data_IF_587189078741
#
_entry.id   IF_587189078741
#
_cell.length_a   1.000
_cell.length_b   1.000
_cell.length_c   1.000
_cell.angle_alpha   90.00
_cell.angle_beta   90.00
_cell.angle_gamma   90.00
#
_symmetry.space_group_name_H-M   'P 1'
#
loop_
_entity.id
_entity.type
_entity.pdbx_description
1 polymer ?
#
# COMPACT_ATOMS: atom_id res chain seq x y z
N UNK A 1 48.51 -36.93 -52.18
CA UNK A 1 46.92 -35.68 -51.78
C UNK A 1 47.34 -35.79 -50.61
N UNK A 2 47.81 -34.36 -50.17
CA UNK A 2 47.28 -33.02 -49.13
C UNK A 2 46.91 -31.77 -48.99
N UNK A 3 45.68 -31.50 -49.05
CA UNK A 3 45.57 -30.21 -49.32
C UNK A 3 45.05 -29.51 -47.86
N UNK A 4 46.02 -28.56 -47.31
CA UNK A 4 46.08 -27.88 -46.22
C UNK A 4 44.61 -26.46 -46.43
N UNK A 5 44.06 -26.71 -45.37
CA UNK A 5 42.50 -26.19 -45.38
C UNK A 5 43.54 -24.96 -44.84
N UNK A 6 43.06 -23.82 -45.33
CA UNK A 6 43.78 -22.48 -44.75
C UNK A 6 42.66 -22.05 -43.67
N UNK A 7 43.33 -22.34 -42.26
CA UNK A 7 42.34 -21.82 -41.56
C UNK A 7 42.43 -20.35 -41.04
N UNK A 8 41.32 -19.38 -42.10
CA UNK A 8 41.87 -17.67 -42.49
C UNK A 8 40.80 -17.30 -40.76
N UNK A 9 41.91 -17.31 -40.08
CA UNK A 9 41.30 -16.76 -38.25
C UNK A 9 41.71 -15.44 -38.79
N UNK A 10 40.69 -14.67 -39.87
CA UNK A 10 40.18 -13.16 -39.55
C UNK A 10 39.65 -12.69 -38.12
N UNK A 11 40.90 -12.83 -37.19
CA UNK A 11 40.94 -11.89 -36.08
C UNK A 11 40.04 -10.69 -36.32
N UNK A 12 38.82 -10.60 -36.29
CA UNK A 12 37.96 -9.49 -36.28
C UNK A 12 38.78 -8.00 -35.18
N UNK A 13 39.34 -7.66 -35.96
CA UNK A 13 40.07 -6.27 -35.63
C UNK A 13 39.00 -4.87 -34.62
N UNK A 14 38.26 -5.69 -33.71
CA UNK A 14 37.46 -4.41 -33.51
C UNK A 14 38.38 -2.79 -33.50
N UNK A 15 38.19 -1.99 -34.30
CA UNK A 15 38.76 -0.79 -34.04
C UNK A 15 38.59 0.02 -32.60
N UNK A 16 40.00 -0.05 -31.95
CA UNK A 16 40.26 0.71 -30.55
C UNK A 16 39.22 1.25 -29.99
N UNK A 17 38.86 2.61 -30.65
CA UNK A 17 38.18 3.65 -30.40
C UNK A 17 36.37 3.18 -29.92
N UNK A 18 35.85 2.18 -30.67
CA UNK A 18 35.04 1.12 -30.57
C UNK A 18 35.20 0.50 -29.07
N UNK A 19 36.00 -0.03 -28.78
CA UNK A 19 36.62 -0.87 -28.07
C UNK A 19 36.13 0.23 -26.69
N UNK A 20 37.16 1.06 -26.41
CA UNK A 20 37.16 2.49 -25.70
C UNK A 20 36.16 2.66 -25.15
N UNK A 21 34.94 2.73 -26.26
CA UNK A 21 33.67 3.65 -25.91
C UNK A 21 32.60 2.26 -25.72
N UNK A 22 32.51 1.12 -25.76
CA UNK A 22 31.89 0.33 -25.55
C UNK A 22 32.18 -0.06 -23.63
N UNK A 23 33.79 -0.16 -23.49
CA UNK A 23 34.17 -0.17 -22.22
C UNK A 23 33.53 1.05 -21.56
N UNK A 24 33.43 2.16 -22.02
CA UNK A 24 33.09 3.41 -21.25
C UNK A 24 31.80 3.54 -21.28
N UNK A 25 31.03 2.69 -21.61
CA UNK A 25 29.53 2.86 -21.49
C UNK A 25 28.73 1.64 -21.11
N UNK A 26 29.69 0.76 -20.72
CA UNK A 26 29.61 -0.57 -20.02
C UNK A 26 29.89 -0.20 -17.98
N UNK A 27 30.88 0.64 -18.30
CA UNK A 27 31.56 1.75 -16.75
C UNK A 27 30.16 2.72 -16.32
N UNK A 28 29.42 3.06 -17.46
CA UNK A 28 28.13 3.90 -17.34
C UNK A 28 27.16 3.17 -16.37
N UNK A 29 26.90 2.29 -17.32
CA UNK A 29 25.53 1.42 -17.06
C UNK A 29 25.92 0.66 -15.52
N UNK A 30 27.08 0.31 -15.27
CA UNK A 30 27.45 -0.24 -13.91
C UNK A 30 26.91 0.10 -12.66
N UNK A 31 27.77 1.88 -12.85
CA UNK A 31 27.26 3.25 -11.83
C UNK A 31 26.03 3.17 -11.97
N UNK A 32 25.01 3.77 -13.08
CA UNK A 32 23.61 3.66 -12.53
C UNK A 32 23.06 2.48 -12.34
N UNK A 33 23.20 1.75 -12.44
CA UNK A 33 22.76 0.05 -12.08
C UNK A 33 22.69 -0.17 -10.09
N UNK A 34 23.61 0.24 -10.00
CA UNK A 34 24.30 0.37 -8.96
C UNK A 34 24.03 1.84 -8.10
N UNK A 35 23.49 3.12 -8.20
CA UNK A 35 22.83 4.11 -7.84
C UNK A 35 21.47 3.22 -7.92
N UNK A 36 20.79 2.74 -8.69
CA UNK A 36 19.42 2.49 -8.79
C UNK A 36 18.80 1.67 -7.69
N UNK A 37 20.14 0.75 -7.95
CA UNK A 37 19.73 -0.18 -6.48
C UNK A 37 20.18 -0.12 -4.77
N UNK A 38 21.01 1.20 -4.86
CA UNK A 38 21.26 1.81 -3.41
C UNK A 38 19.81 2.66 -3.04
N UNK A 39 19.43 3.19 -4.43
CA UNK A 39 18.33 4.07 -4.33
C UNK A 39 16.85 3.31 -3.18
N UNK A 40 16.90 2.19 -4.69
CA UNK A 40 15.76 1.16 -4.08
C UNK A 40 15.89 1.09 -2.95
N UNK A 41 17.05 0.13 -2.08
CA UNK A 41 17.24 -0.46 -0.82
C UNK A 41 17.04 0.79 -0.20
N UNK A 42 17.09 1.80 -0.07
CA UNK A 42 16.91 3.54 0.64
C UNK A 42 15.48 3.10 0.80
N UNK A 43 14.85 3.71 -0.33
CA UNK A 43 13.23 3.58 -0.17
C UNK A 43 12.54 2.43 0.32
N UNK A 44 13.13 0.88 0.28
CA UNK A 44 12.60 0.24 1.20
C UNK A 44 12.65 -0.16 2.38
N UNK A 45 13.92 0.66 2.83
CA UNK A 45 14.18 0.48 4.61
C UNK A 45 13.40 1.40 4.89
N UNK A 46 12.95 2.87 4.09
CA UNK A 46 12.33 4.26 4.87
C UNK A 46 10.73 3.92 5.05
N UNK A 47 10.36 2.61 3.80
CA UNK A 47 8.97 2.43 3.87
C UNK A 47 8.70 1.40 5.04
N UNK A 48 9.66 0.41 5.29
CA UNK A 48 9.86 -0.55 6.42
C UNK A 48 10.06 0.39 7.54
N UNK A 49 10.66 1.35 8.36
CA UNK A 49 10.72 2.25 9.05
C UNK A 49 9.60 2.55 9.29
N UNK A 50 8.71 3.48 8.47
CA UNK A 50 7.24 4.14 8.54
C UNK A 50 6.29 3.21 8.66
N UNK A 51 6.58 1.88 8.48
CA UNK A 51 5.39 1.05 8.52
C UNK A 51 5.88 0.64 9.78
N UNK A 52 6.96 0.40 10.71
CA UNK A 52 7.08 0.31 11.75
C UNK A 52 6.77 1.08 13.19
N UNK A 53 6.98 2.25 12.63
CA UNK A 53 6.96 3.13 13.42
C UNK A 53 5.06 3.64 13.86
N UNK A 54 4.32 3.66 12.36
CA UNK A 54 3.51 3.46 12.56
C UNK A 54 2.43 2.18 12.97
N UNK A 55 2.93 0.94 13.20
CA UNK A 55 2.84 0.08 13.63
C UNK A 55 2.73 0.61 15.35
N UNK A 56 3.61 0.89 15.71
CA UNK A 56 4.36 1.24 17.14
C UNK A 56 2.85 2.05 17.86
N UNK A 57 2.60 3.06 16.86
CA UNK A 57 1.52 4.48 16.99
C UNK A 57 0.20 3.93 17.37
N UNK A 58 0.03 3.34 16.44
CA UNK A 58 -1.59 2.98 15.72
C UNK A 58 -1.80 1.76 16.59
N UNK A 59 -1.14 0.99 16.62
CA UNK A 59 -1.84 -0.65 16.94
C UNK A 59 -3.21 -0.12 18.04
N UNK A 60 -2.29 0.74 19.05
CA UNK A 60 -4.14 0.49 20.07
C UNK A 60 -5.17 0.98 19.61
N UNK A 61 -5.28 2.14 18.86
CA UNK A 61 -6.41 2.34 18.19
C UNK A 61 -6.69 1.72 17.02
N UNK A 62 -6.23 0.78 16.28
CA UNK A 62 -6.51 0.27 15.25
C UNK A 62 -7.36 -1.10 15.55
N UNK A 63 -6.30 -1.80 16.85
CA UNK A 63 -6.90 -2.65 17.85
C UNK A 63 -8.64 -2.42 18.23
N UNK A 64 -8.83 -1.18 18.66
CA UNK A 64 -10.59 -0.81 19.29
C UNK A 64 -11.25 -0.70 18.08
N UNK A 65 -10.79 -0.69 16.89
CA UNK A 65 -11.89 0.23 15.46
C UNK A 65 -11.90 -1.60 15.06
N UNK A 66 -10.64 -2.35 14.93
CA UNK A 66 -11.06 -3.96 14.59
C UNK A 66 -12.05 -4.43 14.90
N UNK A 67 -11.88 -4.20 16.30
CA UNK A 67 -13.02 -5.35 17.20
C UNK A 67 -14.35 -4.54 17.47
N UNK A 68 -14.49 -2.95 17.62
CA UNK A 68 -15.46 -2.63 17.35
C UNK A 68 -16.07 -2.85 16.01
N UNK A 69 -15.61 -2.85 14.77
CA UNK A 69 -16.39 -2.95 13.55
C UNK A 69 -16.48 -4.94 13.46
N UNK A 70 -15.69 -6.04 14.08
CA UNK A 70 -15.99 -7.02 13.78
C UNK A 70 -17.17 -7.60 14.50
N UNK A 71 -17.47 -7.14 15.95
CA UNK A 71 -18.72 -6.81 16.74
C UNK A 71 -20.27 -6.33 16.00
N UNK A 72 -19.61 -4.83 15.27
CA UNK A 72 -20.77 -4.62 14.86
C UNK A 72 -21.00 -5.62 13.66
N UNK A 73 -20.32 -5.75 12.60
CA UNK A 73 -20.62 -6.76 11.04
C UNK A 73 -20.91 -8.02 11.70
N UNK A 74 -20.82 -8.59 13.12
CA UNK A 74 -21.57 -9.88 13.71
C UNK A 74 -22.90 -9.64 14.55
N UNK A 75 -22.94 -8.58 14.46
CA UNK A 75 -24.77 -8.66 15.17
C UNK A 75 -25.76 -8.43 14.32
N UNK A 76 -26.95 -8.39 14.75
CA UNK A 76 -28.17 -8.54 13.10
C UNK A 76 -28.78 -7.05 13.27
N UNK A 77 -28.15 -5.94 13.84
CA UNK A 77 -28.34 -4.87 13.54
C UNK A 77 -26.91 -4.46 12.47
N UNK A 78 -26.03 -5.09 13.01
CA UNK A 78 -25.24 -4.82 11.83
C UNK A 78 -25.28 -5.93 9.86
N UNK A 79 -25.91 -6.62 10.42
CA UNK A 79 -26.35 -7.71 9.17
C UNK A 79 -27.51 -6.50 8.66
N UNK A 80 -28.51 -6.44 9.68
CA UNK A 80 -29.42 -5.71 8.40
C UNK A 80 -29.27 -4.21 8.02
N UNK A 81 -27.99 -3.63 8.63
CA UNK A 81 -27.44 -2.10 7.82
C UNK A 81 -26.92 -2.69 6.83
N UNK A 82 -25.87 -3.41 6.63
CA UNK A 82 -25.50 -4.00 5.58
C UNK A 82 -26.21 -4.29 4.22
N UNK A 83 -27.27 -5.26 5.06
CA UNK A 83 -28.30 -5.59 3.72
C UNK A 83 -28.87 -4.45 2.82
N UNK A 84 -29.41 -3.39 4.13
CA UNK A 84 -30.02 -1.97 3.46
C UNK A 84 -28.96 -1.30 2.82
N UNK A 85 -27.74 -1.31 2.87
CA UNK A 85 -26.52 -0.88 1.98
C UNK A 85 -26.51 -1.35 0.61
N UNK A 86 -26.48 -0.84 -0.37
CA UNK A 86 -26.27 -0.73 -1.52
C UNK A 86 -25.23 -1.22 -2.03
N UNK A 87 -24.68 -2.41 -1.84
CA UNK A 87 -23.57 -3.54 -2.28
C UNK A 87 -22.86 -3.95 -0.77
N UNK A 88 -23.62 -4.21 0.36
CA UNK A 88 -23.56 -4.86 1.32
C UNK A 88 -22.19 -4.06 2.01
N UNK A 89 -22.10 -2.85 1.73
CA UNK A 89 -20.79 -2.14 2.40
C UNK A 89 -21.35 -1.32 3.08
N UNK A 90 -21.33 -1.25 4.58
CA UNK A 90 -21.54 -0.48 5.05
C UNK A 90 -20.16 0.81 5.80
N UNK A 91 -19.98 1.87 5.57
CA UNK A 91 -19.01 2.91 5.54
C UNK A 91 -19.63 3.61 6.86
N UNK A 92 -18.73 3.42 7.74
CA UNK A 92 -19.02 4.26 9.09
C UNK A 92 -17.90 5.42 9.25
N UNK A 93 -16.99 5.35 8.47
CA UNK A 93 -16.41 6.74 8.80
C UNK A 93 -16.09 6.98 7.28
N UNK A 94 -15.94 8.25 6.90
CA UNK A 94 -15.62 9.29 5.81
C UNK A 94 -15.11 10.76 6.17
N UNK A 95 -13.84 10.42 6.42
CA UNK A 95 -12.95 11.72 6.80
C UNK A 95 -12.09 12.51 6.01
N UNK A 96 -11.47 13.22 6.55
CA UNK A 96 -9.96 13.83 6.04
C UNK A 96 -9.61 14.29 7.21
N UNK A 97 -8.55 14.51 7.51
CA UNK A 97 -7.63 14.51 8.84
C UNK A 97 -6.89 15.60 8.57
N UNK A 98 -6.05 16.81 9.21
CA UNK A 98 -5.59 17.54 8.86
C UNK A 98 -4.63 17.07 8.06
N UNK A 99 -4.02 17.53 6.68
CA UNK A 99 -3.34 17.33 5.93
C UNK A 99 -2.63 15.56 5.38
N UNK A 100 -3.84 15.05 5.87
CA UNK A 100 -3.60 13.74 5.42
C UNK A 100 -4.52 13.66 4.29
N UNK A 101 -4.76 12.24 3.43
CA UNK A 101 -5.51 12.77 2.28
C UNK A 101 -7.12 11.50 2.72
N UNK A 102 -8.04 12.11 1.85
CA UNK A 102 -9.58 11.75 2.88
C UNK A 102 -9.25 10.24 2.91
N UNK A 103 -10.00 9.49 3.61
CA UNK A 103 -10.29 8.38 3.88
C UNK A 103 -11.20 7.65 4.47
N UNK A 104 -11.93 6.92 3.71
CA UNK A 104 -12.98 6.09 3.97
C UNK A 104 -12.67 4.60 4.89
N UNK A 105 -13.26 4.21 5.71
CA UNK A 105 -13.29 2.77 6.86
C UNK A 105 -14.63 2.42 6.89
N UNK A 106 -15.10 1.53 6.52
CA UNK A 106 -16.69 0.08 6.62
C UNK A 106 -16.06 -1.06 7.02
N UNK A 107 -17.23 -1.68 6.84
CA UNK A 107 -17.61 -2.84 6.83
C UNK A 107 -18.45 -3.54 5.89
N UNK A 108 -17.56 -4.78 5.42
CA UNK A 108 -18.68 -5.89 4.33
C UNK A 108 -19.17 -7.61 5.09
N UNK A 109 -19.31 -7.81 3.51
CA UNK A 109 -19.52 -9.40 4.27
C UNK A 109 -18.39 -9.96 4.64
N UNK A 110 -17.20 -9.55 3.75
CA UNK A 110 -16.06 -9.80 3.83
C UNK A 110 -14.71 -9.71 5.26
N UNK A 111 -15.48 -8.28 5.89
CA UNK A 111 -14.48 -7.81 7.02
C UNK A 111 -14.96 -6.42 6.79
N UNK A 112 -13.71 -6.29 7.43
CA UNK A 112 -13.40 -4.06 7.49
C UNK A 112 -12.05 -3.89 5.93
N UNK A 113 -12.97 -2.72 6.11
CA UNK A 113 -12.29 -2.74 4.37
C UNK A 113 -11.53 -0.80 4.46
N UNK A 114 -10.86 -0.17 4.02
CA UNK A 114 -10.60 0.80 3.72
C UNK A 114 -10.28 1.64 2.82
N UNK A 115 -10.34 2.95 2.30
CA UNK A 115 -10.07 3.00 0.83
C UNK A 115 -9.92 4.82 0.67
N UNK A 116 -8.52 5.21 0.11
CA UNK A 116 -8.88 6.33 -0.24
C UNK A 116 -10.21 6.84 -1.29
N UNK A 117 -10.71 8.63 -0.55
CA UNK A 117 -11.50 9.00 -1.38
C UNK A 117 -10.92 9.32 -3.00
N UNK A 118 -11.85 9.33 -4.03
CA UNK A 118 -11.54 9.67 -5.17
C UNK A 118 -12.36 8.81 -6.26
N UNK A 119 -11.97 9.14 -7.39
CA UNK A 119 -12.69 8.31 -8.79
C UNK A 119 -11.48 6.94 -8.83
N UNK A 120 -11.97 6.54 -9.01
CA UNK A 120 -11.07 4.75 -8.71
C UNK A 120 -10.23 4.41 -7.80
N UNK A 121 -10.75 4.55 -6.57
CA UNK A 121 -10.11 3.95 -5.36
C UNK A 121 -10.76 2.39 -5.02
N UNK A 122 -10.30 1.42 -5.00
CA UNK A 122 -10.67 -0.05 -4.31
C UNK A 122 -10.73 -0.28 -2.96
N UNK A 123 -11.51 -0.57 -2.52
CA UNK A 123 -11.76 -0.85 -0.88
C UNK A 123 -10.49 -2.06 -0.44
N UNK A 124 -9.31 -1.01 -0.06
CA UNK A 124 -8.46 -2.20 0.80
C UNK A 124 -9.23 -2.94 1.80
N UNK A 125 -8.83 -4.38 1.76
CA UNK A 125 -9.16 -5.24 2.90
C UNK A 125 -8.49 -5.20 4.12
N UNK A 126 -9.18 -5.18 5.32
CA UNK A 126 -8.53 -5.52 6.26
C UNK A 126 -8.36 -6.37 7.18
N UNK A 127 -7.23 -7.19 7.10
CA UNK A 127 -7.25 -8.71 8.03
C UNK A 127 -7.21 -8.76 9.63
N UNK A 128 -6.20 -7.97 9.99
CA UNK A 128 -6.06 -7.89 11.56
C UNK A 128 -5.52 -6.24 11.71
N UNK A 129 -6.05 -5.93 13.38
CA UNK A 129 -5.40 -4.69 13.54
C UNK A 129 -4.20 -4.25 13.43
N UNK A 130 -3.16 -4.97 13.21
CA UNK A 130 -1.85 -4.73 12.96
C UNK A 130 -1.95 -4.12 11.09
N UNK A 131 -2.28 -5.15 10.24
CA UNK A 131 -3.02 -4.52 8.72
C UNK A 131 -3.02 -3.29 8.59
N UNK A 132 -4.07 -2.65 9.83
CA UNK A 132 -5.01 -1.75 9.60
C UNK A 132 -4.19 -0.50 10.12
N UNK A 133 -3.27 -0.99 11.33
CA UNK A 133 -2.17 0.35 11.64
C UNK A 133 -0.81 0.36 10.91
N UNK A 134 -0.52 -0.52 9.69
CA UNK A 134 0.11 -0.35 9.35
C UNK A 134 -0.02 0.46 7.80
N UNK A 135 -1.33 0.16 7.53
CA UNK A 135 -1.59 0.85 6.33
C UNK A 135 -2.24 2.29 6.54
N UNK A 136 -2.92 2.50 7.71
CA UNK A 136 -3.37 3.82 7.68
C UNK A 136 -2.66 4.71 8.91
N UNK A 137 -2.78 6.23 8.27
CA UNK A 137 -2.07 6.72 9.37
C UNK A 137 -2.90 6.98 10.57
N UNK A 138 -1.88 7.07 12.12
CA UNK A 138 -2.26 6.65 13.27
C UNK A 138 -3.16 7.96 13.40
N UNK A 139 -3.05 9.69 13.07
CA UNK A 139 -3.79 10.37 13.11
C UNK A 139 -5.90 10.30 12.69
N UNK A 140 -5.72 9.94 11.96
CA UNK A 140 -6.74 9.34 10.89
C UNK A 140 -7.35 7.92 11.82
N UNK A 141 -6.72 6.99 12.28
CA UNK A 141 -6.82 5.56 13.49
C UNK A 141 -7.33 6.46 14.47
N UNK A 142 -7.05 7.53 15.04
CA UNK A 142 -7.22 8.33 16.50
C UNK A 142 -8.45 8.89 16.19
N UNK A 143 -8.90 9.71 15.04
CA UNK A 143 -9.98 10.46 14.80
C UNK A 143 -11.24 9.20 14.49
N UNK A 144 -10.82 8.21 13.59
CA UNK A 144 -12.09 7.37 13.73
C UNK A 144 -12.21 6.62 15.06
N UNK A 145 -11.72 6.31 16.10
CA UNK A 145 -11.96 6.19 17.45
C UNK A 145 -12.75 7.66 18.42
N UNK A 146 -12.24 8.45 18.04
CA UNK A 146 -13.28 9.62 18.68
C UNK A 146 -14.66 9.38 18.10
N UNK A 147 -14.62 9.27 16.45
CA UNK A 147 -16.44 8.72 16.13
C UNK A 147 -16.75 7.92 16.88
N UNK A 148 -16.28 7.04 16.76
CA UNK A 148 -17.04 5.63 17.65
C UNK A 148 -17.22 6.21 18.82
N UNK A 149 -16.11 6.56 19.90
CA UNK A 149 -16.51 6.88 21.28
C UNK A 149 -17.79 8.04 20.93
N UNK A 150 -17.69 9.04 20.26
CA UNK A 150 -19.14 10.05 20.49
C UNK A 150 -20.14 10.10 19.70
N UNK A 151 -20.14 8.17 19.26
CA UNK A 151 -21.38 8.06 18.45
C UNK A 151 -21.23 8.64 16.95
N UNK A 152 -20.26 9.61 16.94
CA UNK A 152 -20.39 10.34 15.05
C UNK A 152 -20.54 9.40 14.46
N UNK A 153 -19.86 8.05 13.98
CA UNK A 153 -20.22 7.16 13.18
C UNK A 153 -21.76 6.70 12.79
N UNK A 154 -22.47 7.03 13.61
CA UNK A 154 -24.30 6.24 13.89
C UNK A 154 -24.80 8.09 13.32
N UNK A 155 -24.75 8.80 13.24
CA UNK A 155 -25.02 10.10 12.72
C UNK A 155 -24.53 9.90 10.66
N UNK A 156 -23.23 9.22 10.88
CA UNK A 156 -22.89 9.35 9.53
C UNK A 156 -23.05 8.22 9.05
N UNK A 157 -23.62 6.94 9.40
CA UNK A 157 -24.38 5.54 9.21
C UNK A 157 -25.93 6.30 8.81
N UNK A 158 -26.49 6.87 9.18
CA UNK A 158 -27.70 6.95 9.39
C UNK A 158 -28.11 8.55 8.23
N UNK A 159 -26.79 9.26 8.23
CA UNK A 159 -27.66 10.33 6.97
C UNK A 159 -26.79 9.95 5.33
N UNK A 160 -26.22 8.62 5.51
CA UNK A 160 -25.61 7.81 4.24
C UNK A 160 -26.79 6.87 3.94
N UNK A 161 -28.05 6.51 4.29
CA UNK A 161 -29.36 6.04 3.89
C UNK A 161 -30.31 6.85 4.17
#
# INVERSE_FOLDING_TARGET
MNKKVPTDKTAFNIPKDIHELAQRLYKKRLKKEKSEKLIKQKREAKQKNLRIARLKNGLEYATKIFLWATELRESDDGKELMKASHGSDLCFFNGQVMGTEKVSLGISVSGLFWRYSGLRCSNQRVYSAENLAESVETIILQEVCKWIDNGDVWYYIKHRF
#
